data_IF_962289936871
#
_entry.id   IF_962289936871
#
_cell.length_a   1.000
_cell.length_b   1.000
_cell.length_c   1.000
_cell.angle_alpha   90.00
_cell.angle_beta   90.00
_cell.angle_gamma   90.00
#
_symmetry.space_group_name_H-M   'P 1'
#
loop_
_entity.id
_entity.type
_entity.pdbx_description
1 polymer ?
#
# COMPACT_ATOMS: atom_id res chain seq x y z
N UNK A 1 -13.28 -15.90 2.11
CA UNK A 1 -12.66 -15.70 1.29
C UNK A 1 -11.23 -15.28 1.55
N UNK A 2 -10.01 -16.59 0.61
CA UNK A 2 -8.75 -16.68 1.04
C UNK A 2 -8.15 -16.01 0.15
N UNK A 3 -7.33 -14.20 0.72
CA UNK A 3 -6.90 -13.55 0.17
C UNK A 3 -5.21 -13.91 -0.16
N UNK A 4 -4.61 -13.67 -1.64
CA UNK A 4 -3.83 -14.46 -3.01
C UNK A 4 -2.87 -13.28 -2.73
N UNK A 5 -1.90 -12.87 -3.06
CA UNK A 5 -0.94 -11.98 -3.74
C UNK A 5 -0.22 -12.99 -4.53
N UNK A 6 -0.11 -12.80 -6.00
CA UNK A 6 1.01 -13.86 -6.73
C UNK A 6 2.25 -12.47 -7.28
N UNK A 7 3.46 -13.20 -7.06
CA UNK A 7 4.29 -11.88 -7.27
C UNK A 7 5.93 -12.52 -8.30
N UNK A 8 6.33 -11.88 -8.62
CA UNK A 8 7.65 -12.35 -9.01
C UNK A 8 8.46 -11.08 -9.87
N UNK A 9 9.27 -11.21 -10.53
CA UNK A 9 10.47 -9.97 -11.18
C UNK A 9 10.15 -9.86 -12.48
N UNK A 10 9.77 -10.92 -13.05
CA UNK A 10 9.37 -11.16 -14.55
C UNK A 10 7.96 -11.68 -14.87
N UNK A 11 7.75 -12.73 -14.04
CA UNK A 11 6.73 -13.39 -14.26
C UNK A 11 6.10 -13.70 -12.73
N UNK A 12 4.70 -13.46 -12.55
CA UNK A 12 4.20 -13.78 -11.43
C UNK A 12 3.79 -15.57 -11.19
N UNK A 13 5.31 -15.66 -10.88
CA UNK A 13 5.34 -17.91 -10.43
C UNK A 13 5.22 -17.84 -8.86
N UNK A 14 5.28 -16.67 -7.87
CA UNK A 14 5.38 -16.90 -7.00
C UNK A 14 4.25 -16.75 -6.25
N UNK A 15 3.10 -17.59 -5.54
CA UNK A 15 1.85 -17.38 -4.29
C UNK A 15 2.20 -17.30 -3.15
N UNK A 16 1.59 -16.35 -2.53
CA UNK A 16 1.77 -16.08 -0.85
C UNK A 16 -0.12 -15.95 -0.25
N UNK A 17 -0.36 -17.24 -0.08
CA UNK A 17 -2.04 -16.79 0.79
C UNK A 17 -1.78 -16.08 2.08
N UNK A 18 -2.88 -15.23 2.57
CA UNK A 18 -3.04 -14.35 3.51
C UNK A 18 -4.23 -14.67 4.47
N UNK A 19 -4.24 -13.74 5.47
CA UNK A 19 -5.47 -13.97 6.49
C UNK A 19 -6.34 -12.63 6.22
N UNK A 20 -7.90 -12.71 6.39
CA UNK A 20 -9.00 -11.95 6.55
C UNK A 20 -9.50 -11.40 8.06
N UNK A 21 -8.97 -10.29 8.12
CA UNK A 21 -10.13 -9.87 9.80
C UNK A 21 -11.50 -8.98 9.29
N UNK A 22 -12.43 -8.94 9.63
CA UNK A 22 -13.65 -8.02 9.41
C UNK A 22 -13.98 -7.21 10.37
N UNK A 23 -14.73 -6.21 10.37
CA UNK A 23 -15.52 -5.54 11.47
C UNK A 23 -16.55 -4.85 10.57
N UNK A 24 -17.62 -4.40 11.59
CA UNK A 24 -18.70 -3.74 11.40
C UNK A 24 -19.15 -2.30 12.32
N UNK A 25 -19.39 -1.72 11.06
CA UNK A 25 -19.55 -0.42 12.14
C UNK A 25 -20.52 0.35 10.78
N UNK A 26 -21.47 0.81 12.11
CA UNK A 26 -23.27 1.14 11.16
C UNK A 26 -23.83 0.75 10.56
N UNK A 27 -23.78 -1.05 10.41
CA UNK A 27 -24.23 -1.94 9.81
C UNK A 27 -23.25 -1.74 8.30
N UNK A 28 -22.38 -1.36 8.16
CA UNK A 28 -21.56 -1.82 6.79
C UNK A 28 -20.59 -2.19 7.31
N UNK A 29 -20.38 -3.86 7.08
CA UNK A 29 -19.54 -4.76 7.15
C UNK A 29 -18.24 -4.95 6.32
N UNK A 30 -16.88 -4.67 6.65
CA UNK A 30 -15.76 -4.57 5.89
C UNK A 30 -14.47 -4.91 6.19
N UNK A 31 -13.60 -5.93 5.43
CA UNK A 31 -13.15 -6.64 5.08
C UNK A 31 -11.76 -6.09 5.10
N UNK A 32 -10.69 -6.91 6.16
CA UNK A 32 -8.98 -6.53 5.88
C UNK A 32 -8.45 -7.14 5.35
N UNK A 33 -7.85 -7.26 4.31
CA UNK A 33 -6.63 -8.07 3.72
C UNK A 33 -5.80 -8.36 4.01
N UNK A 34 -4.83 -8.75 4.73
CA UNK A 34 -3.18 -8.90 4.95
C UNK A 34 -2.26 -10.10 4.02
N UNK A 35 -1.63 -9.97 3.33
CA UNK A 35 -0.49 -11.15 3.00
C UNK A 35 0.75 -10.10 3.08
N UNK A 36 1.55 -11.68 3.96
CA UNK A 36 2.89 -11.42 4.09
C UNK A 36 3.64 -12.05 3.17
N UNK A 37 4.47 -11.25 2.06
CA UNK A 37 5.75 -11.96 1.36
C UNK A 37 6.89 -11.67 2.12
N UNK A 38 7.32 -12.56 2.45
CA UNK A 38 8.62 -12.65 2.65
C UNK A 38 10.01 -13.26 2.27
N UNK A 39 11.39 -13.33 2.53
CA UNK A 39 12.20 -13.75 1.66
C UNK A 39 12.35 -13.21 0.27
N UNK A 40 12.65 -11.77 -0.11
CA UNK A 40 12.58 -11.44 -0.93
C UNK A 40 14.17 -10.96 -1.42
N UNK A 41 14.54 -11.12 -2.64
CA UNK A 41 15.95 -10.71 -2.47
C UNK A 41 16.02 -9.69 -2.66
N UNK A 42 17.37 -9.10 -2.25
CA UNK A 42 17.60 -7.79 -1.96
C UNK A 42 17.48 -6.79 -2.91
N UNK A 43 17.78 -5.30 -2.74
CA UNK A 43 17.70 -3.89 -4.07
C UNK A 43 17.11 -5.02 -5.20
N UNK A 44 15.77 -5.47 -5.44
CA UNK A 44 15.14 -6.02 -6.43
C UNK A 44 13.62 -6.10 -6.88
N UNK A 45 13.47 -5.32 -8.05
CA UNK A 45 12.04 -4.81 -8.29
C UNK A 45 11.03 -5.96 -8.44
N UNK A 46 10.11 -6.16 -7.55
CA UNK A 46 8.88 -7.50 -7.76
C UNK A 46 7.45 -6.86 -8.21
N UNK A 47 7.09 -7.51 -9.12
CA UNK A 47 5.79 -7.00 -9.70
C UNK A 47 4.51 -8.12 -8.70
N UNK A 48 3.24 -7.66 -8.65
CA UNK A 48 2.85 -8.35 -8.14
C UNK A 48 1.12 -8.03 -8.26
N UNK A 49 0.35 -8.81 -8.13
CA UNK A 49 -1.03 -9.16 -8.09
C UNK A 49 -2.18 -9.56 -6.96
N UNK A 50 -2.93 -8.84 -6.56
CA UNK A 50 -4.14 -8.90 -5.32
C UNK A 50 -5.17 -9.41 -5.92
N UNK A 51 -5.45 -10.55 -4.78
CA UNK A 51 -6.92 -11.45 -5.55
C UNK A 51 -7.55 -12.23 -4.70
N UNK A 52 -8.17 -13.33 -4.79
CA UNK A 52 -8.34 -14.20 -3.87
C UNK A 52 -9.34 -15.81 -5.27
N UNK A 53 -9.46 -16.55 -4.72
CA UNK A 53 -9.69 -17.88 -5.33
C UNK A 53 -11.05 -17.43 -6.51
N UNK A 54 -11.45 -16.85 -6.64
CA UNK A 54 -12.18 -16.08 -7.09
C UNK A 54 -11.73 -14.91 -8.52
N UNK A 55 -10.81 -15.06 -8.77
CA UNK A 55 -9.78 -13.97 -9.46
C UNK A 55 -9.05 -12.71 -8.92
N UNK A 56 -7.84 -12.29 -9.93
CA UNK A 56 -7.01 -11.72 -9.80
C UNK A 56 -7.04 -10.39 -10.01
N UNK A 57 -6.40 -8.92 -9.39
CA UNK A 57 -6.94 -7.74 -9.81
C UNK A 57 -6.37 -7.45 -11.60
N UNK A 58 -6.81 -6.34 -12.27
CA UNK A 58 -6.91 -6.28 -13.66
C UNK A 58 -5.34 -5.42 -13.46
N UNK A 59 -4.90 -4.76 -12.56
CA UNK A 59 -4.08 -4.23 -12.34
C UNK A 59 -2.68 -4.89 -11.83
N UNK A 60 -1.73 -4.77 -12.53
CA UNK A 60 -0.47 -5.26 -11.74
C UNK A 60 0.51 -3.81 -10.97
N UNK A 61 0.69 -4.38 -9.62
CA UNK A 61 1.56 -2.97 -9.16
C UNK A 61 3.14 -3.87 -8.98
N UNK A 62 3.61 -2.84 -8.20
CA UNK A 62 5.37 -3.02 -8.43
C UNK A 62 5.96 -2.29 -7.27
N UNK A 63 6.69 -3.23 -7.04
CA UNK A 63 7.81 -2.25 -5.48
C UNK A 63 9.17 -2.89 -5.82
N UNK A 64 10.00 -1.91 -4.79
CA UNK A 64 11.40 -2.56 -4.99
C UNK A 64 11.83 -2.75 -3.61
N UNK A 65 12.52 -3.97 -3.01
CA UNK A 65 12.97 -3.93 -2.11
C UNK A 65 14.35 -3.85 -1.55
N UNK A 66 14.10 -3.82 -0.07
CA UNK A 66 15.71 -2.84 0.08
C UNK A 66 17.11 -3.10 0.17
N UNK A 67 17.82 -2.94 -0.22
CA UNK A 67 19.28 -3.33 -0.26
C UNK A 67 19.61 -4.31 1.02
N UNK A 68 20.79 -4.95 0.91
CA UNK A 68 20.97 -6.03 1.75
C UNK A 68 22.17 -5.35 3.01
N UNK A 69 21.45 -5.30 4.41
CA UNK A 69 22.68 -5.21 5.68
C UNK A 69 21.86 -3.91 5.71
N UNK A 70 22.79 -3.12 6.44
CA UNK A 70 22.12 -1.76 7.02
C UNK A 70 22.81 -0.13 7.08
N UNK A 71 23.84 -0.64 6.17
CA UNK A 71 24.66 0.96 5.40
C UNK A 71 24.30 0.88 3.95
N UNK A 72 23.03 1.66 3.89
CA UNK A 72 22.83 1.62 2.72
C UNK A 72 21.68 3.34 2.43
N UNK A 73 22.36 4.24 1.67
CA UNK A 73 21.51 5.56 1.71
C UNK A 73 20.04 5.21 1.42
N UNK A 74 19.22 6.19 2.24
CA UNK A 74 17.85 5.51 2.22
C UNK A 74 16.97 6.81 2.48
N UNK A 75 16.49 7.04 1.39
CA UNK A 75 15.73 8.53 1.23
C UNK A 75 14.27 8.11 1.14
N UNK A 76 14.07 8.50 2.83
CA UNK A 76 12.48 8.47 3.18
C UNK A 76 11.67 9.91 3.19
N UNK A 77 10.25 9.85 2.40
CA UNK A 77 9.40 10.75 2.85
C UNK A 77 8.80 10.98 4.04
N UNK A 78 8.67 11.57 4.42
CA UNK A 78 8.02 12.05 6.03
C UNK A 78 6.75 12.63 5.66
N UNK A 79 5.45 12.84 6.01
CA UNK A 79 4.42 13.46 6.36
C UNK A 79 3.69 13.20 6.97
N UNK A 80 2.38 13.80 7.54
CA UNK A 80 1.20 13.77 8.48
C UNK A 80 0.54 14.93 7.94
N UNK A 81 -0.71 14.66 8.64
CA UNK A 81 -1.70 15.96 8.34
C UNK A 81 -2.39 15.98 7.05
N UNK A 82 -2.45 15.00 6.79
CA UNK A 82 -3.13 14.88 5.58
C UNK A 82 -4.09 14.43 5.17
N UNK A 83 -5.23 15.27 5.06
CA UNK A 83 -6.84 15.11 4.84
C UNK A 83 -6.99 14.79 3.36
N UNK A 84 -8.57 14.36 3.23
CA UNK A 84 -8.92 13.97 2.25
C UNK A 84 -9.48 15.50 1.48
N UNK A 85 -10.27 16.04 2.33
CA UNK A 85 -10.17 17.43 2.01
C UNK A 85 -9.18 18.14 1.76
N UNK A 86 -9.06 18.71 0.39
CA UNK A 86 -7.80 19.68 0.34
C UNK A 86 -6.25 19.23 0.28
N UNK A 87 -6.31 17.82 0.19
CA UNK A 87 -5.34 17.10 -0.24
C UNK A 87 -4.09 17.60 -1.58
N UNK A 88 -3.69 18.94 -1.86
CA UNK A 88 -3.44 19.45 -2.90
C UNK A 88 -2.14 18.85 -2.55
N UNK A 89 -1.16 18.32 -2.06
CA UNK A 89 0.35 17.83 -2.07
C UNK A 89 0.17 16.57 -2.00
N UNK A 90 -0.75 15.67 -2.42
CA UNK A 90 -1.14 14.14 -2.69
C UNK A 90 -0.41 14.09 -4.54
N UNK A 91 -0.62 15.15 -5.33
CA UNK A 91 -0.48 14.81 -6.77
C UNK A 91 0.84 14.94 -6.35
N UNK A 92 2.02 15.75 -6.08
CA UNK A 92 3.48 15.75 -5.61
C UNK A 92 3.63 14.66 -5.31
N UNK A 93 3.04 14.26 -4.09
CA UNK A 93 3.57 13.29 -3.41
C UNK A 93 3.73 11.63 -4.73
N UNK A 94 2.37 11.43 -5.04
CA UNK A 94 2.21 10.55 -6.04
C UNK A 94 3.48 10.64 -7.56
N UNK A 95 3.55 12.32 -7.73
CA UNK A 95 4.63 12.07 -8.80
C UNK A 95 6.16 11.71 -8.54
N UNK A 96 6.45 12.14 -7.40
CA UNK A 96 7.69 12.23 -6.52
C UNK A 96 8.54 10.36 -6.43
N UNK A 97 7.05 9.87 -5.99
CA UNK A 97 7.10 8.31 -5.97
C UNK A 97 7.46 7.58 -7.34
N UNK A 98 6.28 7.73 -8.06
CA UNK A 98 6.93 7.68 -9.57
C UNK A 98 8.50 8.11 -9.89
N UNK A 99 8.88 9.12 -9.84
CA UNK A 99 10.20 8.95 -10.12
C UNK A 99 11.26 8.58 -9.42
N UNK A 100 10.69 8.29 -8.49
CA UNK A 100 11.85 7.38 -7.46
C UNK A 100 12.43 8.34 -6.57
N UNK A 101 12.00 9.48 -6.30
CA UNK A 101 12.43 10.49 -5.39
C UNK A 101 13.00 9.96 -4.12
N UNK A 102 12.21 8.90 -3.66
CA UNK A 102 12.08 8.60 -2.15
C UNK A 102 12.39 6.49 -2.03
N UNK A 103 13.01 5.97 -1.44
CA UNK A 103 12.39 4.63 -0.89
C UNK A 103 11.33 3.98 -0.09
N UNK A 104 11.05 4.78 0.72
CA UNK A 104 10.62 4.44 2.04
C UNK A 104 9.74 5.83 2.39
N UNK A 105 7.81 6.04 2.88
CA UNK A 105 6.73 6.49 3.26
C UNK A 105 6.82 6.20 4.77
N UNK A 106 6.65 7.20 5.42
CA UNK A 106 6.74 7.34 6.75
C UNK A 106 5.14 8.27 7.11
N UNK A 107 4.26 7.66 7.31
CA UNK A 107 3.06 8.38 7.51
C UNK A 107 3.02 8.71 9.35
N UNK A 108 2.96 10.31 9.49
CA UNK A 108 3.46 10.31 11.07
C UNK A 108 2.28 10.11 11.76
N UNK A 109 1.24 10.82 11.07
CA UNK A 109 -0.19 10.45 11.96
C UNK A 109 -1.24 11.55 11.47
N UNK A 110 -2.25 11.76 11.71
CA UNK A 110 -3.76 12.45 11.47
C UNK A 110 -4.65 12.24 9.49
N UNK A 111 -4.95 11.08 9.65
CA UNK A 111 -4.53 10.15 8.14
C UNK A 111 -6.54 10.97 7.97
N UNK A 112 -6.06 11.14 6.51
CA UNK A 112 -7.68 11.80 6.24
C UNK A 112 -8.43 12.74 6.75
N UNK A 113 -8.27 13.19 7.69
CA UNK A 113 -9.36 13.30 9.20
C UNK A 113 -10.72 12.94 9.09
N UNK A 114 -11.26 12.90 9.99
CA UNK A 114 -12.26 12.17 10.04
C UNK A 114 -12.72 10.61 9.29
N UNK A 115 -12.15 9.83 9.56
CA UNK A 115 -12.20 8.73 8.97
C UNK A 115 -13.43 8.13 8.66
N UNK A 116 -14.26 7.88 9.97
CA UNK A 116 -15.49 8.02 10.45
C UNK A 116 -16.68 8.35 9.55
N UNK A 117 -16.10 9.25 9.05
CA UNK A 117 -16.96 10.17 8.11
C UNK A 117 -18.25 9.38 7.26
N UNK A 118 -19.62 9.50 7.23
CA UNK A 118 -20.30 9.03 6.15
C UNK A 118 -20.04 7.25 6.58
N UNK A 119 -19.69 6.70 7.72
CA UNK A 119 -20.01 5.24 8.20
C UNK A 119 -18.37 5.06 7.40
N UNK A 120 -17.58 5.52 7.25
CA UNK A 120 -16.10 5.38 6.94
C UNK A 120 -16.11 5.11 5.16
N UNK A 121 -16.63 6.19 4.69
CA UNK A 121 -16.54 6.57 3.02
C UNK A 121 -15.64 7.53 2.76
N UNK A 122 -15.55 8.33 3.39
CA UNK A 122 -14.27 9.23 3.78
C UNK A 122 -12.98 8.58 3.52
N UNK A 123 -12.73 7.48 4.73
CA UNK A 123 -11.11 6.77 4.54
C UNK A 123 -11.17 5.72 2.85
N UNK A 124 -12.28 5.16 2.75
CA UNK A 124 -12.37 4.19 1.40
C UNK A 124 -12.17 5.50 0.29
N UNK A 125 -11.94 6.92 0.15
CA UNK A 125 -11.80 7.72 -0.71
C UNK A 125 -10.68 8.12 -0.66
N UNK A 126 -10.02 8.26 0.70
CA UNK A 126 -8.59 8.71 0.77
C UNK A 126 -7.68 7.28 0.58
N UNK A 127 -8.03 6.43 1.07
CA UNK A 127 -6.83 5.19 0.77
C UNK A 127 -6.92 5.17 -0.95
N UNK A 128 -8.14 5.12 -1.71
CA UNK A 128 -8.55 4.98 -3.26
C UNK A 128 -7.19 6.04 -3.40
N UNK A 129 -7.36 6.96 -3.42
CA UNK A 129 -6.63 8.50 -3.91
C UNK A 129 -5.28 8.13 -3.70
N UNK A 130 -4.73 7.53 -2.28
CA UNK A 130 -3.44 7.25 -2.31
C UNK A 130 -2.88 5.62 -2.51
N UNK A 131 -3.69 4.94 -3.34
CA UNK A 131 -3.59 3.77 -3.63
C UNK A 131 -2.09 3.45 -4.62
N UNK A 132 -2.19 4.98 -5.87
CA UNK A 132 -0.81 5.15 -6.32
C UNK A 132 0.14 5.69 -6.12
N UNK A 133 0.52 5.89 -4.98
CA UNK A 133 1.72 6.31 -3.87
C UNK A 133 1.85 5.15 -3.46
N UNK A 134 0.87 4.29 -2.20
CA UNK A 134 1.41 3.30 -1.14
C UNK A 134 1.69 1.85 -2.19
N UNK A 135 0.86 1.69 -3.11
CA UNK A 135 1.18 0.52 -4.42
C UNK A 135 2.96 0.58 -5.01
N UNK A 136 3.54 1.56 -4.50
CA UNK A 136 5.23 1.73 -5.86
C UNK A 136 6.01 1.98 -4.73
N UNK A 137 6.16 2.05 -3.32
CA UNK A 137 7.02 2.05 -2.11
C UNK A 137 6.32 1.36 -1.21
N UNK A 138 7.84 0.89 -0.34
CA UNK A 138 7.45 0.19 1.12
C UNK A 138 6.60 1.62 1.89
N UNK A 139 5.67 1.30 2.98
CA UNK A 139 4.67 2.71 3.79
C UNK A 139 4.98 2.01 5.13
N UNK A 140 5.30 2.63 6.36
CA UNK A 140 5.00 2.21 7.47
C UNK A 140 4.17 3.50 7.95
N UNK A 141 3.47 3.76 8.62
CA UNK A 141 2.51 4.19 9.52
C UNK A 141 2.25 4.25 10.74
N UNK A 142 2.68 5.04 11.57
CA UNK A 142 3.18 4.71 12.61
C UNK A 142 1.50 5.43 13.92
#
# INVERSE_FOLDING_TARGET
>A
MTPIVKYGTSTLTHGTLGDTTDFEYNGVHRYIHTVTIDNLEPSTVYYYQVGSGNGMSKKIYQFKSFPKGNNFPLKVCAFGDLGYLNGTSIPYLIQAAQRGDFDMIIHIGDIAYDLHTNNGERGDLYMNELEPLFSLSFSKSF
#
